data_IF_573130752745
#
_entry.id   IF_573130752745
#
_cell.length_a   1.000
_cell.length_b   1.000
_cell.length_c   1.000
_cell.angle_alpha   90.00
_cell.angle_beta   90.00
_cell.angle_gamma   90.00
#
_symmetry.space_group_name_H-M   'P 1'
#
loop_
_entity.id
_entity.type
_entity.pdbx_description
1 polymer ?
#
# COMPACT_ATOMS: atom_id res chain seq x y z
N UNK A 1 -12.46 4.14 10.80
CA UNK A 1 -11.22 4.10 11.13
C UNK A 1 -10.32 3.18 10.20
N UNK A 2 -9.03 3.63 9.91
CA UNK A 2 -8.40 3.52 8.53
C UNK A 2 -7.89 1.83 9.26
N UNK A 3 -7.54 1.83 10.36
CA UNK A 3 -6.86 0.30 11.01
C UNK A 3 -8.19 -0.58 10.84
N UNK A 4 -9.22 -0.81 11.47
CA UNK A 4 -10.41 -1.27 11.34
C UNK A 4 -10.44 -1.52 10.04
N UNK A 5 -10.48 -0.77 9.18
CA UNK A 5 -10.93 -1.02 7.83
C UNK A 5 -9.79 -2.25 7.13
N UNK A 6 -8.70 -2.01 7.05
CA UNK A 6 -7.43 -2.69 6.74
C UNK A 6 -7.66 -3.95 7.68
N UNK A 7 -7.72 -4.00 8.95
CA UNK A 7 -7.70 -5.05 9.48
C UNK A 7 -9.07 -6.20 9.23
N UNK A 8 -10.55 -5.60 8.58
CA UNK A 8 -11.53 -5.92 8.34
C UNK A 8 -11.30 -7.18 6.84
N UNK A 9 -10.26 -6.58 6.11
CA UNK A 9 -9.86 -6.97 4.91
C UNK A 9 -8.53 -7.76 4.70
N UNK A 10 -8.11 -7.58 5.65
CA UNK A 10 -6.43 -8.80 5.95
C UNK A 10 -6.81 -9.66 6.49
N UNK A 11 -7.60 -9.55 7.97
CA UNK A 11 -8.05 -10.38 8.94
C UNK A 11 -6.09 -10.99 9.22
N UNK A 12 -5.75 -9.90 9.99
CA UNK A 12 -4.36 -10.79 10.76
C UNK A 12 -4.58 -11.74 11.85
N UNK A 13 -3.86 -12.20 11.48
CA UNK A 13 -3.30 -13.41 12.97
C UNK A 13 -1.65 -13.50 13.46
N UNK A 14 -1.68 -14.13 14.34
CA UNK A 14 -0.21 -14.91 14.66
C UNK A 14 0.56 -15.64 14.02
N UNK A 15 0.03 -16.14 13.11
CA UNK A 15 0.81 -17.01 11.74
C UNK A 15 0.90 -16.22 10.74
N UNK A 16 0.60 -14.85 10.82
CA UNK A 16 0.73 -13.74 9.78
C UNK A 16 2.33 -13.00 9.80
N UNK A 17 2.86 -13.05 8.97
CA UNK A 17 4.15 -12.31 8.17
C UNK A 17 3.60 -10.81 7.48
N UNK A 18 3.47 -10.10 8.41
CA UNK A 18 3.19 -8.70 7.16
C UNK A 18 4.18 -7.95 6.73
N UNK A 19 4.15 -8.39 5.43
CA UNK A 19 4.35 -7.02 4.88
C UNK A 19 4.05 -5.81 4.05
N UNK A 20 5.07 -4.58 4.95
CA UNK A 20 4.48 -3.04 4.64
C UNK A 20 5.55 -2.24 3.47
N UNK A 21 4.89 -2.07 2.45
CA UNK A 21 5.57 -1.89 1.57
C UNK A 21 5.36 0.17 1.78
N UNK A 22 6.47 1.17 1.88
CA UNK A 22 6.45 2.45 1.79
C UNK A 22 5.66 2.52 3.75
N UNK A 23 6.23 1.55 4.54
CA UNK A 23 5.68 1.58 5.58
C UNK A 23 5.99 3.01 6.50
N UNK A 24 6.75 4.04 5.96
CA UNK A 24 6.77 5.54 6.68
C UNK A 24 7.47 5.24 8.26
N UNK A 25 6.83 6.16 9.24
CA UNK A 25 7.29 6.02 10.68
C UNK A 25 6.13 4.82 11.49
N UNK A 26 6.19 3.95 10.63
CA UNK A 26 5.68 2.87 11.25
C UNK A 26 4.29 2.81 12.23
N UNK A 27 3.50 4.08 12.30
CA UNK A 27 2.75 4.67 13.08
C UNK A 27 1.36 3.89 13.01
N UNK A 28 0.97 3.59 11.66
CA UNK A 28 -0.22 2.79 11.42
C UNK A 28 -0.22 1.52 11.21
N UNK A 29 1.25 1.06 10.89
CA UNK A 29 1.43 -0.82 10.84
C UNK A 29 1.30 -1.06 12.86
N UNK A 30 2.39 -0.56 13.88
CA UNK A 30 1.69 -0.48 14.88
C UNK A 30 0.57 -0.96 15.53
N UNK A 31 -0.52 -0.66 14.87
CA UNK A 31 -1.86 -1.19 15.11
C UNK A 31 -1.86 -2.90 14.62
N UNK A 32 -1.24 -3.13 14.13
CA UNK A 32 -1.11 -4.68 13.74
C UNK A 32 -0.46 -5.22 14.83
N UNK A 33 1.12 -4.94 15.06
CA UNK A 33 1.94 -5.71 15.74
C UNK A 33 1.81 -6.68 16.66
N UNK A 34 0.10 -6.45 17.91
CA UNK A 34 -0.38 -7.58 19.05
C UNK A 34 -0.91 -8.21 17.98
N UNK A 35 -1.12 -8.58 16.78
CA UNK A 35 -2.32 -9.22 16.66
C UNK A 35 -1.35 -10.29 14.89
N UNK A 36 0.00 -10.22 14.87
CA UNK A 36 0.39 -10.88 13.80
C UNK A 36 2.00 -11.65 14.50
N UNK A 37 2.56 -12.58 13.87
CA UNK A 37 3.52 -13.03 14.49
C UNK A 37 4.67 -12.39 14.12
N UNK A 38 5.18 -11.69 12.73
CA UNK A 38 6.13 -11.09 11.99
C UNK A 38 5.78 -9.98 11.57
N UNK A 39 6.32 -8.35 11.53
CA UNK A 39 6.65 -7.24 10.37
C UNK A 39 7.69 -7.46 9.77
N UNK A 40 7.60 -6.60 8.63
CA UNK A 40 8.71 -6.43 7.63
C UNK A 40 8.07 -5.18 7.37
N UNK A 41 8.63 -3.72 7.82
CA UNK A 41 8.44 -2.36 6.98
C UNK A 41 9.66 -1.87 6.64
N UNK A 42 8.98 -1.71 5.00
CA UNK A 42 10.30 -1.29 4.03
C UNK A 42 10.01 0.55 3.65
N UNK A 43 10.91 1.23 3.74
CA UNK A 43 10.36 2.72 3.25
C UNK A 43 12.00 3.21 3.07
N UNK A 44 12.16 4.23 1.88
CA UNK A 44 13.37 4.64 1.78
C UNK A 44 13.71 5.71 2.37
N UNK A 45 13.10 6.33 3.33
CA UNK A 45 13.02 7.52 3.86
C UNK A 45 13.86 6.80 5.23
N UNK A 46 15.42 7.13 5.91
CA UNK A 46 16.10 7.02 6.95
C UNK A 46 15.48 7.39 7.77
N UNK A 47 14.72 9.07 7.70
CA UNK A 47 13.99 9.90 8.79
C UNK A 47 13.23 9.32 9.69
N UNK A 48 12.45 8.86 8.81
CA UNK A 48 11.23 8.15 8.96
C UNK A 48 11.11 6.92 9.50
N UNK A 49 11.88 6.10 8.87
CA UNK A 49 12.68 4.81 9.57
C UNK A 49 13.70 4.70 11.02
N UNK A 50 14.19 6.24 10.86
CA UNK A 50 14.36 6.41 12.43
C UNK A 50 13.57 6.26 13.68
N UNK A 51 12.52 7.44 13.12
CA UNK A 51 11.31 7.26 14.15
C UNK A 51 10.70 5.87 14.19
N UNK A 52 10.41 5.18 13.64
CA UNK A 52 9.82 3.82 13.09
C UNK A 52 10.66 3.00 14.36
N UNK A 53 11.76 2.65 14.19
CA UNK A 53 12.64 2.42 14.97
C UNK A 53 12.89 2.77 16.65
N UNK A 54 12.73 3.88 16.72
CA UNK A 54 12.65 4.55 18.08
C UNK A 54 11.67 4.37 18.74
N UNK A 55 10.51 4.59 18.14
CA UNK A 55 8.53 4.32 18.87
C UNK A 55 8.11 3.14 18.57
N UNK A 56 8.52 1.95 17.36
CA UNK A 56 7.16 1.44 17.38
C UNK A 56 7.90 -0.09 16.41
N UNK A 57 8.98 -0.75 17.85
CA UNK A 57 10.31 -1.53 17.61
C UNK A 57 9.82 -2.74 18.55
N UNK A 58 8.65 -3.29 18.43
CA UNK A 58 8.79 -4.50 19.46
C UNK A 58 9.82 -5.72 18.91
N UNK A 59 9.55 -7.16 19.32
CA UNK A 59 11.07 -7.78 19.23
C UNK A 59 10.40 -8.60 17.71
N UNK A 60 8.96 -9.18 17.33
CA UNK A 60 8.62 -9.40 16.50
C UNK A 60 8.65 -7.99 14.82
N UNK A 61 9.02 -7.00 14.85
CA UNK A 61 9.36 -5.84 13.37
C UNK A 61 10.82 -6.16 13.54
N UNK A 62 11.01 -5.80 11.96
CA UNK A 62 12.16 -5.29 11.18
C UNK A 62 11.63 -4.21 10.51
N UNK A 63 12.65 -3.63 10.05
CA UNK A 63 12.63 -2.22 9.45
C UNK A 63 13.96 -2.45 8.18
N UNK A 64 13.69 -2.12 6.79
CA UNK A 64 14.63 -2.20 5.47
C UNK A 64 14.45 -1.26 4.99
N UNK A 65 15.76 -0.48 4.70
CA UNK A 65 15.85 1.17 4.24
C UNK A 65 16.44 0.76 2.98
N UNK A 66 15.03 0.73 2.24
CA UNK A 66 15.25 0.07 0.52
C UNK A 66 14.11 1.08 0.05
N UNK A 67 14.19 0.43 -1.53
CA UNK A 67 12.78 1.01 -2.05
C UNK A 67 11.87 -0.13 -2.28
N UNK A 68 10.52 0.03 -1.84
CA UNK A 68 9.34 -0.82 -2.40
C UNK A 68 10.15 -1.94 -3.39
N UNK A 69 10.12 -1.19 -4.78
CA UNK A 69 10.37 -1.63 -5.87
C UNK A 69 11.82 -2.60 -5.61
N UNK A 70 13.11 -1.90 -5.38
CA UNK A 70 14.39 -2.59 -5.10
C UNK A 70 14.07 -3.55 -3.89
N UNK A 71 13.36 -3.74 -2.54
CA UNK A 71 13.26 -4.56 -1.93
C UNK A 71 12.52 -5.94 -2.89
N UNK A 72 11.02 -5.77 -3.46
CA UNK A 72 10.67 -7.04 -4.30
C UNK A 72 11.42 -7.46 -5.35
N UNK A 73 12.15 -6.91 -6.18
CA UNK A 73 12.86 -7.00 -7.05
C UNK A 73 14.20 -8.24 -6.48
N UNK A 74 14.00 -7.87 -5.44
CA UNK A 74 15.55 -8.58 -5.03
C UNK A 74 15.49 -9.27 -3.11
N UNK A 75 14.06 -9.50 -3.06
CA UNK A 75 13.74 -10.21 -1.76
C UNK A 75 14.57 -11.64 -1.54
N UNK A 76 14.81 -12.10 -0.92
CA UNK A 76 15.47 -13.78 -1.12
C UNK A 76 14.53 -14.86 -0.63
N UNK A 77 13.69 -14.26 0.11
CA UNK A 77 13.02 -15.23 0.92
C UNK A 77 11.23 -14.59 1.21
N UNK A 78 11.17 -14.61 -0.34
CA UNK A 78 9.32 -14.08 -0.75
C UNK A 78 8.35 -14.81 -0.02
N UNK A 79 8.23 -16.11 -0.11
CA UNK A 79 7.58 -17.10 0.32
C UNK A 79 7.17 -16.66 2.02
N UNK A 80 8.11 -16.03 2.86
CA UNK A 80 7.75 -15.79 4.50
C UNK A 80 6.54 -14.97 4.18
N UNK A 81 6.05 -13.86 3.40
CA UNK A 81 5.40 -13.58 4.04
C UNK A 81 3.62 -13.68 3.45
N UNK A 82 2.88 -13.35 4.51
CA UNK A 82 1.53 -14.23 4.08
C UNK A 82 0.73 -12.99 3.67
N UNK A 83 0.81 -11.50 4.14
CA UNK A 83 -0.15 -10.54 3.79
C UNK A 83 0.57 -9.31 3.55
N UNK A 84 0.31 -8.85 2.80
CA UNK A 84 1.21 -7.23 1.68
C UNK A 84 -0.07 -6.37 2.30
N UNK A 85 0.68 -5.43 2.71
CA UNK A 85 0.27 -3.92 2.68
C UNK A 85 1.13 -2.47 2.10
N UNK A 86 0.31 -1.78 1.10
CA UNK A 86 1.13 -1.17 0.51
C UNK A 86 -0.21 0.42 0.59
N UNK A 87 0.02 0.87 1.70
CA UNK A 87 -0.69 2.45 2.06
C UNK A 87 -0.34 3.61 1.77
N UNK A 88 -0.93 4.13 0.99
CA UNK A 88 -0.97 5.49 0.86
C UNK A 88 0.38 6.36 -0.20
N UNK A 89 0.97 5.08 -0.47
CA UNK A 89 2.47 4.99 -1.70
C UNK A 89 2.28 4.69 -3.13
N UNK A 90 1.30 3.66 -3.21
CA UNK A 90 1.41 3.35 -4.77
C UNK A 90 1.32 4.60 -5.66
N UNK A 91 0.34 5.64 -5.86
CA UNK A 91 0.48 6.83 -6.49
C UNK A 91 2.08 7.39 -6.76
N UNK A 92 3.28 7.05 -5.99
CA UNK A 92 4.61 7.54 -6.54
C UNK A 92 5.12 6.09 -7.37
N UNK A 93 4.69 5.09 -7.63
CA UNK A 93 5.62 4.19 -8.13
C UNK A 93 5.30 4.27 -9.57
N UNK A 94 4.42 5.17 -10.08
CA UNK A 94 3.95 4.86 -11.59
C UNK A 94 3.01 3.65 -12.21
N UNK A 95 2.85 3.76 -13.18
CA UNK A 95 1.83 2.67 -13.90
C UNK A 95 3.08 1.68 -13.89
N UNK A 96 4.50 1.92 -14.48
CA UNK A 96 5.24 1.06 -14.93
C UNK A 96 5.83 -0.04 -13.46
N UNK A 97 6.37 0.69 -12.77
CA UNK A 97 6.91 0.35 -11.24
C UNK A 97 5.90 -0.50 -10.62
N UNK A 98 4.21 -0.10 -10.15
CA UNK A 98 3.35 -0.67 -10.04
C UNK A 98 2.66 -1.98 -10.76
N UNK A 99 2.89 -1.96 -12.36
CA UNK A 99 2.71 -3.34 -12.63
C UNK A 99 3.85 -4.40 -12.68
N UNK A 100 5.23 -4.12 -12.29
CA UNK A 100 6.67 -4.64 -12.15
C UNK A 100 6.60 -5.25 -10.46
N UNK A 101 5.69 -4.08 -9.78
CA UNK A 101 5.88 -4.62 -8.41
C UNK A 101 4.38 -5.68 -7.96
N UNK A 102 3.48 -5.66 -8.75
CA UNK A 102 2.15 -6.45 -8.35
C UNK A 102 2.81 -8.23 -9.39
N UNK A 103 3.29 -7.78 -10.26
CA UNK A 103 4.05 -8.81 -11.08
C UNK A 103 4.95 -9.44 -10.57
N UNK A 104 5.88 -9.18 -10.01
CA UNK A 104 6.78 -9.83 -8.54
C UNK A 104 5.75 -10.78 -7.72
N UNK A 105 4.90 -9.85 -7.06
CA UNK A 105 4.23 -10.34 -5.87
C UNK A 105 3.42 -11.52 -6.18
N UNK A 106 2.66 -11.65 -7.40
CA UNK A 106 2.02 -12.54 -8.39
C UNK A 106 2.45 -14.29 -8.27
N UNK A 107 3.71 -13.65 -8.82
CA UNK A 107 5.16 -14.74 -9.07
C UNK A 107 5.27 -15.72 -8.20
N UNK A 108 6.18 -14.61 -7.23
CA UNK A 108 7.32 -14.81 -6.41
C UNK A 108 6.72 -14.99 -4.66
N UNK A 109 6.35 -13.88 -4.53
CA UNK A 109 5.38 -14.58 -3.01
C UNK A 109 4.56 -15.46 -2.46
N UNK A 110 4.60 -16.50 -3.20
CA UNK A 110 3.57 -17.60 -3.61
C UNK A 110 2.88 -18.04 -1.77
N UNK A 111 3.08 -17.53 -0.92
CA UNK A 111 2.18 -17.78 0.24
C UNK A 111 1.62 -16.50 0.58
N UNK A 112 1.69 -15.43 0.15
CA UNK A 112 0.45 -14.12 0.04
C UNK A 112 -0.72 -14.67 -0.14
N UNK A 113 -1.31 -14.53 0.52
CA UNK A 113 -2.97 -14.65 0.71
C UNK A 113 -3.54 -13.28 -0.03
N UNK A 114 -2.76 -12.14 0.14
CA UNK A 114 -3.60 -11.09 0.23
C UNK A 114 -2.93 -9.83 0.17
N UNK A 115 -2.96 -9.04 -0.75
CA UNK A 115 -2.26 -7.64 -1.30
C UNK A 115 -3.74 -6.47 -0.58
N UNK A 116 -3.45 -5.66 0.64
CA UNK A 116 -4.07 -4.58 1.05
C UNK A 116 -3.41 -3.44 0.19
N UNK A 117 -4.17 -2.29 -1.24
CA UNK A 117 -3.47 -1.01 -1.24
C UNK A 117 -4.71 -0.26 -1.42
N UNK A 118 -4.07 0.43 -0.27
CA UNK A 118 -4.85 1.60 0.09
C UNK A 118 -4.42 3.26 0.23
N UNK A 119 -5.82 4.01 0.66
CA UNK A 119 -5.69 5.65 -0.10
C UNK A 119 -5.01 6.06 -1.63
N UNK A 120 -5.97 5.28 -2.25
CA UNK A 120 -5.51 5.54 -3.56
C UNK A 120 -6.16 6.78 -4.31
N UNK A 121 -5.23 7.22 -5.14
CA UNK A 121 -6.09 8.81 -5.53
C UNK A 121 -6.82 8.05 -6.73
N UNK A 122 -8.10 8.75 -7.03
CA UNK A 122 -9.54 8.73 -8.01
C UNK A 122 -9.48 9.30 -8.86
N UNK A 123 -8.90 9.25 -10.02
CA UNK A 123 -8.63 10.08 -11.11
C UNK A 123 -9.93 11.04 -11.79
N UNK A 124 -11.35 10.18 -11.67
CA UNK A 124 -12.43 10.64 -11.62
C UNK A 124 -12.50 11.50 -10.64
N UNK A 125 -12.45 12.13 -10.20
CA UNK A 125 -12.16 13.25 -8.29
C UNK A 125 -11.24 14.22 -8.74
N UNK A 126 -10.14 13.70 -9.34
CA UNK A 126 -9.07 14.59 -9.64
C UNK A 126 -9.48 16.02 -9.59
N UNK A 127 -10.31 16.44 -10.48
CA UNK A 127 -10.49 17.98 -11.07
C UNK A 127 -11.09 18.58 -9.50
N UNK A 128 -12.59 17.85 -9.06
CA UNK A 128 -13.04 18.51 -7.79
C UNK A 128 -12.30 18.71 -6.69
N UNK A 129 -10.79 17.61 -6.74
CA UNK A 129 -9.92 17.81 -5.18
C UNK A 129 -9.39 19.13 -6.01
N UNK A 130 -8.94 19.48 -6.87
CA UNK A 130 -7.97 20.52 -7.14
C UNK A 130 -8.70 21.58 -7.51
N UNK A 131 -9.89 21.75 -8.11
CA UNK A 131 -10.56 22.71 -7.66
C UNK A 131 -11.06 23.73 -6.57
N UNK A 132 -11.26 22.80 -5.57
CA UNK A 132 -11.33 22.93 -4.20
C UNK A 132 -10.04 23.62 -2.93
N UNK A 133 -8.78 23.20 -3.82
CA UNK A 133 -7.84 23.59 -3.79
C UNK A 133 -7.56 24.55 -4.49
N UNK A 134 -8.06 25.27 -5.16
CA UNK A 134 -7.83 26.26 -6.06
C UNK A 134 -6.43 26.20 -6.76
N UNK A 135 -6.12 25.03 -7.20
CA UNK A 135 -4.87 24.76 -8.36
C UNK A 135 -5.54 24.57 -9.72
N UNK A 136 -5.43 24.93 -10.85
CA UNK A 136 -5.99 24.85 -11.79
C UNK A 136 -4.76 24.24 -13.09
N UNK A 137 -3.66 23.81 -12.64
CA UNK A 137 -2.87 23.37 -13.41
C UNK A 137 -1.99 22.44 -12.69
N UNK A 138 -2.41 21.31 -13.33
CA UNK A 138 -2.40 19.84 -12.66
C UNK A 138 -1.70 18.44 -13.50
N UNK A 139 -0.86 17.14 -13.94
CA UNK A 139 -1.24 16.57 -14.32
C UNK A 139 -1.38 15.22 -12.97
N UNK A 140 -2.22 14.24 -13.90
CA UNK A 140 -2.73 13.54 -13.28
C UNK A 140 -1.83 11.86 -13.12
N UNK A 141 -0.99 11.84 -14.13
CA UNK A 141 -0.12 11.30 -13.97
C UNK A 141 1.57 11.40 -13.56
N UNK A 142 1.79 12.19 -12.87
CA UNK A 142 3.03 13.56 -12.82
C UNK A 142 2.97 12.20 -11.20
N UNK A 143 3.94 11.26 -11.21
CA UNK A 143 4.06 10.35 -10.11
C UNK A 143 5.08 10.93 -8.76
N UNK A 144 5.79 11.83 -9.08
CA UNK A 144 6.73 12.93 -8.78
C UNK A 144 5.72 14.14 -8.10
N UNK A 145 4.53 14.43 -8.23
CA UNK A 145 3.89 15.38 -7.99
C UNK A 145 3.28 14.69 -6.30
N UNK A 146 3.00 15.84 -5.62
CA UNK A 146 2.41 16.38 -4.44
C UNK A 146 1.82 14.64 -3.87
N UNK A 147 0.99 14.71 -4.87
CA UNK A 147 -0.13 13.58 -5.12
C UNK A 147 0.22 12.08 -5.40
N UNK A 148 1.36 11.91 -6.39
CA UNK A 148 1.39 10.94 -6.99
C UNK A 148 0.48 11.08 -8.44
N UNK A 149 0.19 10.21 -8.87
CA UNK A 149 -0.12 9.46 -10.20
C UNK A 149 -2.09 8.78 -9.25
N UNK A 150 -2.93 9.73 -10.29
CA UNK A 150 -4.28 9.46 -10.21
C UNK A 150 -4.60 7.73 -10.73
N UNK A 151 -5.82 7.35 -9.87
CA UNK A 151 -5.64 6.18 -10.41
C UNK A 151 -7.52 5.91 -11.41
N UNK A 152 -7.79 5.14 -12.10
CA UNK A 152 -9.29 5.15 -12.78
C UNK A 152 -9.29 4.14 -11.99
N UNK A 153 -10.33 3.65 -11.32
CA UNK A 153 -10.62 2.57 -10.32
C UNK A 153 -11.14 1.06 -11.60
N UNK A 154 -11.64 1.78 -12.52
CA UNK A 154 -11.93 0.38 -13.12
C UNK A 154 -10.43 0.29 -14.56
N UNK A 155 -9.54 0.87 -14.80
CA UNK A 155 -8.41 0.33 -15.28
C UNK A 155 -7.21 -0.25 -14.32
N UNK A 156 -7.08 0.19 -12.83
CA UNK A 156 -6.80 -0.18 -12.20
C UNK A 156 -6.52 -1.78 -11.98
N UNK A 157 -8.56 -2.05 -11.49
CA UNK A 157 -9.01 -3.67 -11.72
C UNK A 157 -8.60 -4.10 -12.57
N UNK A 158 -8.82 -3.33 -14.31
CA UNK A 158 -8.11 -4.26 -15.21
C UNK A 158 -6.87 -4.83 -15.45
N UNK A 159 -5.49 -3.95 -15.03
CA UNK A 159 -4.73 -3.86 -14.47
C UNK A 159 -4.23 -5.55 -13.66
N UNK A 160 -4.93 -5.39 -12.62
CA UNK A 160 -4.95 -6.27 -11.66
C UNK A 160 -5.20 -7.75 -12.16
N UNK A 161 -6.36 -7.70 -13.11
CA UNK A 161 -7.01 -9.28 -13.47
C UNK A 161 -5.86 -9.50 -14.24
N UNK A 162 -5.42 -8.46 -15.28
CA UNK A 162 -4.41 -9.19 -16.12
C UNK A 162 -3.45 -10.00 -15.51
N UNK A 163 -2.98 -9.29 -14.33
CA UNK A 163 -1.91 -9.94 -13.57
C UNK A 163 -2.19 -11.04 -13.20
N UNK A 164 -3.51 -11.54 -13.19
CA UNK A 164 -3.80 -12.76 -12.27
C UNK A 164 -4.46 -12.85 -10.79
N UNK A 165 -5.01 -11.36 -10.69
CA UNK A 165 -5.34 -11.17 -9.23
C UNK A 165 -7.29 -11.11 -9.16
N UNK A 166 -7.43 -11.36 -8.61
CA UNK A 166 -9.18 -11.17 -7.94
C UNK A 166 -8.88 -9.63 -7.32
N UNK A 167 -9.67 -9.03 -7.61
CA UNK A 167 -9.68 -7.79 -7.06
C UNK A 167 -11.01 -7.34 -6.42
N UNK A 168 -10.97 -6.68 -5.16
CA UNK A 168 -12.29 -6.16 -4.67
C UNK A 168 -12.39 -4.50 -4.54
N UNK A 169 -12.84 -3.91 -5.13
CA UNK A 169 -12.88 -2.70 -4.75
C UNK A 169 -13.69 -1.80 -3.26
N UNK A 170 -13.02 -1.28 -3.02
CA UNK A 170 -13.32 -0.60 -1.54
C UNK A 170 -13.30 0.69 -1.42
N UNK A 171 -14.46 1.18 -0.26
CA UNK A 171 -14.29 2.74 -0.69
C UNK A 171 -14.50 3.03 1.11
N UNK A 172 -13.52 4.48 1.46
CA UNK A 172 -13.38 4.46 2.96
C UNK A 172 -14.83 5.32 3.13
N UNK A 173 -14.87 5.11 5.04
CA UNK A 173 -16.12 5.49 5.06
C UNK A 173 -16.46 7.31 5.19
N UNK A 174 -17.77 7.20 4.46
CA UNK A 174 -18.38 8.64 4.32
C UNK A 174 -17.51 10.15 5.50
N UNK A 175 -17.45 9.29 6.50
CA UNK A 175 -16.82 10.01 7.70
C UNK A 175 -15.21 10.70 7.54
N UNK A 176 -14.77 9.93 6.57
CA UNK A 176 -13.23 10.44 6.23
C UNK A 176 -13.46 11.24 5.31
N UNK A 177 -12.23 12.02 5.31
CA UNK A 177 -12.09 13.18 4.66
C UNK A 177 -11.64 12.91 3.25
N UNK A 178 -10.67 11.93 3.38
CA UNK A 178 -10.27 10.96 2.08
C UNK A 178 -10.87 9.99 1.06
N UNK A 179 -12.78 9.71 2.03
CA UNK A 179 -13.11 9.20 1.32
C UNK A 179 -14.14 9.98 0.20
N UNK A 180 -13.77 10.98 -0.08
CA UNK A 180 -14.50 11.75 -1.72
C UNK A 180 -13.41 11.80 -2.49
N UNK A 181 -12.07 11.18 -2.53
CA UNK A 181 -10.99 11.59 -2.95
C UNK A 181 -10.16 9.81 -3.43
N UNK A 182 -10.48 8.97 -2.65
CA UNK A 182 -9.54 7.86 -2.42
C UNK A 182 -10.57 6.94 -2.54
N UNK A 183 -9.75 5.82 -2.63
CA UNK A 183 -10.17 4.32 -2.96
C UNK A 183 -9.21 3.56 -1.96
N UNK A 184 -9.92 2.07 -2.20
CA UNK A 184 -8.73 1.20 -1.62
C UNK A 184 -9.10 -0.27 -2.45
N UNK A 185 -8.23 -0.89 -2.55
CA UNK A 185 -8.59 -2.22 -3.19
C UNK A 185 -7.95 -3.62 -2.40
N UNK A 186 -8.48 -4.91 -2.47
CA UNK A 186 -8.16 -5.60 -1.84
C UNK A 186 -7.29 -7.00 -3.25
N UNK A 187 -5.99 -7.41 -3.15
CA UNK A 187 -5.79 -8.49 -4.07
C UNK A 187 -5.82 -10.26 -3.66
N UNK A 188 -6.67 -10.74 -4.40
CA UNK A 188 -6.05 -12.05 -3.72
C UNK A 188 -5.78 -12.78 -5.08
N UNK A 189 -5.12 -14.04 -4.85
CA UNK A 189 -4.79 -14.91 -5.42
C UNK A 189 -5.39 -15.67 -6.12
#
# INVERSE_FOLDING_TARGET
NIVKQITNHILPNEEDHLLDLGCGNGALASNFFPSIGQYTGVDFSEYLLGVAKEFFNPENVEYVDDSAENFINNCKSPQIYTKILIYGVMSYFGRKGLINILTKIKNDFVNSECVFIGNIPNKPKAQEFYDNGGVTNFDVEDSKSAIGTWWDPEELIQICNDIGFKVELLYMPDSFYGSKYRFDILLTK
#
